data_IF_659477461859
#
_entry.id   IF_659477461859
#
_cell.length_a   1.000
_cell.length_b   1.000
_cell.length_c   1.000
_cell.angle_alpha   90.00
_cell.angle_beta   90.00
_cell.angle_gamma   90.00
#
_symmetry.space_group_name_H-M   'P 1'
#
loop_
_entity.id
_entity.type
_entity.pdbx_description
1 polymer ?
#
# COMPACT_ATOMS: atom_id res chain seq x y z
N UNK A 1 63.83 -32.82 39.98
CA UNK A 1 64.23 -31.74 39.81
C UNK A 1 62.57 -31.33 38.80
N UNK A 2 61.90 -30.31 39.53
CA UNK A 2 60.54 -29.93 38.61
C UNK A 2 61.01 -29.16 37.61
N UNK A 3 60.79 -29.56 36.42
CA UNK A 3 60.95 -28.53 35.06
C UNK A 3 60.42 -27.79 34.92
N UNK A 4 60.98 -26.61 34.71
CA UNK A 4 61.11 -24.83 34.57
C UNK A 4 59.94 -24.77 33.46
N UNK A 5 59.67 -25.95 32.64
CA UNK A 5 58.93 -25.80 31.38
C UNK A 5 57.32 -25.50 31.80
N UNK A 6 57.34 -25.84 32.69
CA UNK A 6 55.34 -25.95 32.92
C UNK A 6 54.90 -24.68 33.76
N UNK A 7 56.15 -23.56 34.47
CA UNK A 7 55.61 -22.45 34.79
C UNK A 7 55.55 -21.60 33.72
N UNK A 8 56.62 -21.50 32.20
CA UNK A 8 56.61 -20.73 31.30
C UNK A 8 55.74 -21.27 30.50
N UNK A 9 55.17 -22.61 30.20
CA UNK A 9 53.57 -22.41 29.87
C UNK A 9 52.58 -21.42 30.17
N UNK A 10 52.43 -21.57 31.57
CA UNK A 10 51.15 -20.42 32.44
C UNK A 10 51.71 -18.92 32.13
N UNK A 11 52.62 -18.75 31.79
CA UNK A 11 52.95 -17.77 31.64
C UNK A 11 52.64 -16.90 30.43
N UNK A 12 53.23 -17.92 28.93
CA UNK A 12 52.87 -17.69 27.76
C UNK A 12 51.21 -17.89 27.75
N UNK A 13 50.30 -18.59 28.20
CA UNK A 13 48.97 -18.58 28.53
C UNK A 13 48.37 -17.69 28.88
N UNK A 14 48.68 -17.46 30.27
CA UNK A 14 48.30 -15.51 30.69
C UNK A 14 48.56 -14.29 29.68
N UNK A 15 49.80 -14.29 29.05
CA UNK A 15 49.84 -13.22 28.05
C UNK A 15 49.23 -13.34 27.03
N UNK A 16 48.99 -14.82 26.28
CA UNK A 16 47.43 -14.52 25.53
C UNK A 16 46.54 -14.75 25.31
N UNK A 17 46.09 -14.28 26.69
CA UNK A 17 44.79 -14.28 27.42
C UNK A 17 44.58 -12.70 27.51
N UNK A 18 45.47 -12.04 27.88
CA UNK A 18 45.59 -10.63 27.99
C UNK A 18 45.73 -9.80 26.62
N UNK A 19 46.35 -10.38 25.66
CA UNK A 19 46.46 -9.72 24.55
C UNK A 19 44.82 -10.00 23.70
N UNK A 20 44.52 -11.20 23.90
CA UNK A 20 43.21 -11.56 23.26
C UNK A 20 42.02 -10.40 23.99
N UNK A 21 42.13 -10.26 25.30
CA UNK A 21 41.29 -9.06 26.08
C UNK A 21 41.42 -8.08 25.55
N UNK A 22 42.84 -7.44 25.18
CA UNK A 22 43.21 -6.23 24.64
C UNK A 22 42.34 -6.17 22.62
N UNK A 23 42.74 -6.82 22.62
CA UNK A 23 42.31 -7.40 21.18
C UNK A 23 40.82 -6.93 21.08
N UNK A 24 39.95 -7.94 21.92
CA UNK A 24 38.72 -7.90 22.00
C UNK A 24 38.74 -6.28 22.49
N UNK A 25 38.84 -5.28 23.42
CA UNK A 25 38.11 -4.14 23.91
C UNK A 25 38.88 -3.04 22.21
N UNK A 26 39.45 -3.60 21.59
CA UNK A 26 39.40 -2.37 20.22
C UNK A 26 39.19 -2.90 19.78
N UNK A 27 38.64 -4.26 19.16
CA UNK A 27 36.87 -4.56 18.29
C UNK A 27 36.04 -3.68 18.53
N UNK A 28 36.05 -3.57 20.13
CA UNK A 28 34.74 -3.36 20.29
C UNK A 28 34.78 -1.81 20.28
N UNK A 29 35.74 -1.26 20.39
CA UNK A 29 35.89 0.82 20.45
C UNK A 29 35.48 0.97 18.66
N UNK A 30 36.20 0.15 17.85
CA UNK A 30 35.86 0.18 16.32
C UNK A 30 34.89 -0.03 16.26
N UNK A 31 33.99 -1.24 16.75
CA UNK A 31 32.47 -0.86 16.09
C UNK A 31 31.26 -0.06 16.85
N UNK A 32 32.00 0.42 18.02
CA UNK A 32 31.53 1.66 18.19
C UNK A 32 31.46 2.95 17.49
N UNK A 33 33.05 2.81 16.98
CA UNK A 33 32.98 3.89 15.83
C UNK A 33 32.44 4.12 15.05
N UNK A 34 32.29 3.15 14.13
CA UNK A 34 31.29 2.38 13.12
C UNK A 34 30.00 2.65 13.51
N UNK A 35 29.48 2.38 14.09
CA UNK A 35 28.12 2.38 14.86
C UNK A 35 27.31 3.95 15.00
N UNK A 36 28.95 4.95 15.28
CA UNK A 36 28.70 6.13 15.36
C UNK A 36 28.65 6.79 14.29
N UNK A 37 29.28 6.58 13.07
CA UNK A 37 29.24 7.03 11.68
C UNK A 37 28.41 6.46 11.33
N UNK A 38 27.38 5.18 11.32
CA UNK A 38 25.79 5.31 10.99
C UNK A 38 25.09 6.04 11.10
N UNK A 39 24.93 6.05 12.66
CA UNK A 39 23.99 7.36 13.30
C UNK A 39 24.32 8.25 12.47
N UNK A 40 25.06 9.08 12.50
CA UNK A 40 25.70 10.51 12.17
C UNK A 40 25.19 10.63 10.06
N UNK A 41 25.64 9.50 9.76
CA UNK A 41 24.87 9.58 8.13
C UNK A 41 23.71 9.34 8.08
N UNK A 42 22.79 8.52 8.90
CA UNK A 42 21.51 8.76 8.80
C UNK A 42 20.62 9.87 9.37
N UNK A 43 20.90 10.86 10.57
CA UNK A 43 20.79 11.78 10.62
C UNK A 43 21.01 12.97 8.88
N UNK A 44 22.07 12.90 8.44
CA UNK A 44 22.26 13.69 8.12
C UNK A 44 21.89 13.64 6.47
N UNK A 45 21.19 11.67 6.24
CA UNK A 45 20.26 11.32 4.98
C UNK A 45 18.63 11.98 5.22
N UNK A 46 17.90 12.22 6.95
CA UNK A 46 17.39 12.47 7.16
C UNK A 46 17.13 14.11 6.68
N UNK A 47 18.24 14.68 7.58
CA UNK A 47 18.23 16.00 7.29
C UNK A 47 17.90 16.79 5.37
N UNK A 48 18.49 15.83 4.64
CA UNK A 48 18.49 15.69 2.43
C UNK A 48 16.96 15.23 2.48
N UNK A 49 16.49 14.65 2.75
CA UNK A 49 15.02 14.55 2.65
C UNK A 49 14.14 15.18 2.98
N UNK A 50 14.69 15.45 4.22
CA UNK A 50 13.32 16.84 4.60
C UNK A 50 13.79 17.72 4.01
N UNK A 51 14.77 18.82 3.63
CA UNK A 51 15.51 19.65 2.51
C UNK A 51 15.08 19.57 1.66
N UNK A 52 14.63 18.26 0.47
CA UNK A 52 14.01 17.63 -0.57
C UNK A 52 12.85 17.66 -0.37
N UNK A 53 11.74 17.58 0.47
CA UNK A 53 10.10 17.81 1.02
C UNK A 53 10.04 19.03 0.94
N UNK A 54 10.82 20.06 1.30
CA UNK A 54 10.44 21.07 1.78
C UNK A 54 10.62 21.70 0.27
N UNK A 55 11.49 21.40 -0.35
CA UNK A 55 11.75 21.90 -1.81
C UNK A 55 10.61 21.70 -2.70
N UNK A 56 10.72 20.30 -2.91
CA UNK A 56 9.01 19.71 -3.74
C UNK A 56 7.83 20.57 -3.24
N UNK A 57 7.81 21.03 -1.85
CA UNK A 57 6.90 21.99 -1.63
C UNK A 57 6.58 23.32 -2.04
N UNK A 58 7.75 23.86 -2.36
CA UNK A 58 7.95 25.30 -3.02
C UNK A 58 7.97 25.00 -4.11
N UNK A 59 8.59 23.89 -5.02
CA UNK A 59 8.50 23.38 -6.63
C UNK A 59 7.01 23.27 -7.16
N UNK A 60 6.41 22.44 -6.23
CA UNK A 60 4.97 22.30 -6.70
C UNK A 60 4.24 23.87 -6.77
N UNK A 61 3.51 24.32 -8.33
CA UNK A 61 3.38 25.14 -8.40
C UNK A 61 1.76 25.52 -7.16
N UNK A 62 1.73 26.39 -6.44
CA UNK A 62 0.98 26.52 -5.59
C UNK A 62 -0.40 26.92 -6.12
N UNK A 63 -1.35 25.43 -6.22
CA UNK A 63 -2.30 25.29 -6.73
C UNK A 63 -3.69 25.75 -5.49
N UNK A 64 -3.25 27.36 -5.54
CA UNK A 64 -3.83 28.43 -4.52
C UNK A 64 -5.18 28.51 -5.26
N UNK A 65 -6.43 27.81 -4.31
CA UNK A 65 -8.14 27.35 -4.47
C UNK A 65 -7.97 26.52 -5.25
N UNK A 66 -7.51 25.64 -5.95
CA UNK A 66 -7.98 23.70 -6.67
C UNK A 66 -7.28 22.76 -5.20
N UNK A 67 -7.46 23.03 -4.40
CA UNK A 67 -7.39 21.77 -3.87
C UNK A 67 -8.51 20.89 -3.00
N UNK A 68 -9.49 21.41 -3.38
CA UNK A 68 -10.54 20.88 -2.93
C UNK A 68 -10.76 19.34 -4.11
N UNK A 69 -11.79 18.41 -3.55
CA UNK A 69 -12.09 17.00 -4.19
C UNK A 69 -12.85 18.19 -5.10
N UNK A 70 -13.25 17.44 -6.41
CA UNK A 70 -13.83 17.87 -7.44
C UNK A 70 -14.94 16.83 -8.01
N UNK A 71 -14.80 15.58 -7.96
CA UNK A 71 -15.33 14.31 -8.02
C UNK A 71 -14.70 13.25 -7.49
N UNK A 72 -15.95 12.07 -7.02
CA UNK A 72 -15.49 10.75 -6.96
C UNK A 72 -15.99 10.03 -8.52
N UNK A 73 -14.41 9.22 -9.40
CA UNK A 73 -14.98 8.87 -10.20
C UNK A 73 -15.36 7.20 -10.38
N UNK A 74 -14.56 6.60 -9.09
CA UNK A 74 -14.51 5.34 -8.90
C UNK A 74 -14.62 4.99 -7.02
N UNK A 75 -14.52 3.87 -6.85
CA UNK A 75 -14.35 3.31 -5.61
C UNK A 75 -13.60 1.60 -5.54
N UNK A 76 -13.21 1.50 -4.67
CA UNK A 76 -12.59 -0.05 -4.92
C UNK A 76 -12.32 -0.36 -3.25
N UNK A 77 -12.03 -1.67 -3.43
CA UNK A 77 -11.76 -2.13 -1.97
C UNK A 77 -9.99 -3.28 -1.69
N UNK A 78 -9.67 -2.87 -1.68
CA UNK A 78 -7.92 -3.41 -1.86
C UNK A 78 -7.56 -3.97 -0.42
N UNK A 79 -6.86 -5.05 -0.58
CA UNK A 79 -6.13 -6.23 0.30
C UNK A 79 -4.84 -6.03 0.35
N UNK A 80 -4.38 -4.98 1.83
CA UNK A 80 -3.18 -4.45 2.34
C UNK A 80 -2.78 -5.39 3.42
N UNK A 81 -1.95 -6.33 2.88
CA UNK A 81 -1.50 -7.93 3.96
C UNK A 81 -2.91 -8.34 4.52
N UNK A 82 -3.22 -8.44 5.76
CA UNK A 82 -4.20 -8.64 6.22
C UNK A 82 -5.62 -7.95 6.27
N UNK A 83 -5.31 -6.46 5.75
CA UNK A 83 -6.23 -5.79 6.17
C UNK A 83 -6.85 -5.07 4.90
N UNK A 84 -8.54 -5.21 4.73
CA UNK A 84 -9.30 -4.50 3.69
C UNK A 84 -8.92 -2.90 3.69
N UNK A 85 -8.86 -2.30 2.72
CA UNK A 85 -8.33 -0.83 2.28
C UNK A 85 -9.39 -0.38 1.29
N UNK A 86 -10.53 0.65 1.93
CA UNK A 86 -11.37 1.06 0.76
C UNK A 86 -11.06 2.41 0.33
N UNK A 87 -10.59 2.55 -0.97
CA UNK A 87 -9.89 3.72 -1.67
C UNK A 87 -10.79 4.26 -2.75
N UNK A 88 -10.93 5.68 -3.01
CA UNK A 88 -11.44 6.06 -4.13
C UNK A 88 -10.58 6.98 -5.37
N UNK A 89 -10.98 6.91 -6.11
CA UNK A 89 -10.33 7.67 -7.40
C UNK A 89 -10.77 8.69 -7.52
N UNK A 90 -10.17 9.80 -7.10
CA UNK A 90 -10.36 11.47 -6.97
C UNK A 90 -9.87 12.43 -7.68
N UNK A 91 -11.02 12.86 -8.47
CA UNK A 91 -10.92 13.53 -9.17
C UNK A 91 -10.19 14.90 -8.77
N UNK A 92 -9.17 15.83 -8.95
CA UNK A 92 -8.87 16.95 -8.15
C UNK A 92 -9.24 18.38 -8.99
N UNK A 93 -9.75 19.22 -8.34
CA UNK A 93 -10.32 20.32 -9.15
C UNK A 93 -9.08 21.32 -9.31
N UNK A 94 -9.33 21.64 -10.71
CA UNK A 94 -7.86 22.24 -11.56
C UNK A 94 -6.91 21.57 -12.50
N UNK A 95 -7.48 19.83 -12.24
CA UNK A 95 -6.64 19.11 -12.87
C UNK A 95 -7.47 18.41 -13.34
N UNK A 96 -7.02 17.69 -14.78
CA UNK A 96 -7.71 16.76 -15.64
C UNK A 96 -8.50 15.87 -15.14
N UNK A 97 -9.32 14.94 -15.47
CA UNK A 97 -9.73 13.10 -15.03
C UNK A 97 -8.94 12.37 -15.38
N UNK A 98 -7.78 12.74 -16.42
CA UNK A 98 -6.98 11.56 -16.76
C UNK A 98 -5.65 11.66 -15.42
N UNK A 99 -5.63 12.83 -14.48
CA UNK A 99 -4.34 13.17 -13.79
C UNK A 99 -5.68 12.79 -11.83
N UNK A 100 -6.47 11.79 -12.18
CA UNK A 100 -6.99 11.53 -11.24
C UNK A 100 -6.27 10.18 -10.53
N UNK A 101 -6.50 10.22 -9.21
CA UNK A 101 -5.32 9.35 -8.19
C UNK A 101 -6.05 8.54 -7.18
N UNK A 102 -5.56 7.21 -7.15
CA UNK A 102 -6.46 6.44 -6.04
C UNK A 102 -6.15 6.88 -4.18
N UNK A 103 -7.01 7.20 -3.78
CA UNK A 103 -6.69 7.99 -2.25
C UNK A 103 -7.29 6.91 -1.19
N UNK A 104 -6.94 6.53 0.01
CA UNK A 104 -7.53 6.08 1.21
C UNK A 104 -8.39 6.53 1.40
N UNK A 105 -10.16 5.87 1.78
CA UNK A 105 -11.06 6.65 2.25
C UNK A 105 -10.45 7.26 3.62
N UNK A 106 -10.07 6.58 4.55
CA UNK A 106 -10.03 6.88 5.61
C UNK A 106 -8.86 7.83 5.96
N UNK A 107 -7.88 8.51 4.94
CA UNK A 107 -7.24 9.60 5.03
C UNK A 107 -7.75 10.80 4.33
N UNK A 108 -8.79 10.43 3.50
CA UNK A 108 -9.85 11.67 2.81
C UNK A 108 -10.84 12.07 3.77
N UNK A 109 -11.12 11.45 4.30
CA UNK A 109 -12.39 11.55 5.83
C UNK A 109 -11.36 12.44 6.21
N UNK A 110 -10.63 11.93 7.04
CA UNK A 110 -9.92 13.06 8.06
C UNK A 110 -9.11 14.57 7.17
N UNK A 111 -8.88 14.46 6.12
CA UNK A 111 -8.16 15.75 5.46
C UNK A 111 -9.19 16.67 4.57
N UNK A 112 -10.63 16.00 4.53
CA UNK A 112 -11.58 16.84 3.99
C UNK A 112 -13.06 16.68 4.63
N UNK A 113 -13.04 16.97 6.12
CA UNK A 113 -14.17 16.71 6.51
C UNK A 113 -15.20 17.14 6.65
N UNK A 114 -15.50 18.42 5.49
CA UNK A 114 -16.88 18.15 4.84
C UNK A 114 -17.37 17.83 3.51
N UNK A 115 -16.38 16.75 3.23
CA UNK A 115 -16.62 15.95 1.74
C UNK A 115 -17.51 14.97 1.92
N UNK A 116 -18.21 15.23 2.25
CA UNK A 116 -19.06 13.72 2.59
C UNK A 116 -19.78 13.16 0.99
N UNK A 117 -18.92 11.61 0.62
CA UNK A 117 -19.35 11.02 -0.21
C UNK A 117 -20.96 10.52 0.24
N UNK A 118 -21.93 11.43 -0.73
CA UNK A 118 -23.23 11.29 -0.79
C UNK A 118 -23.19 9.70 -0.74
N UNK A 119 -23.95 9.16 -0.26
CA UNK A 119 -24.82 8.04 0.58
C UNK A 119 -25.23 7.63 -0.63
N UNK A 120 -24.27 6.16 -1.12
CA UNK A 120 -25.22 4.86 -1.91
C UNK A 120 -25.00 3.74 -1.07
N UNK A 121 -25.77 3.74 0.33
CA UNK A 121 -25.74 2.22 0.36
C UNK A 121 -26.76 1.45 -0.40
N UNK A 122 -25.99 0.37 -0.74
CA UNK A 122 -27.11 -1.17 -1.29
C UNK A 122 -26.19 -1.20 -2.58
N UNK A 123 -25.48 -2.25 -3.28
CA UNK A 123 -25.35 -3.19 -4.07
C UNK A 123 -25.66 -4.33 -3.13
N UNK A 124 -26.95 -4.37 -3.16
CA UNK A 124 -27.13 -5.51 -2.48
C UNK A 124 -26.74 -6.68 -4.02
N UNK A 125 -25.89 -7.16 -3.65
CA UNK A 125 -25.50 -8.64 -4.00
C UNK A 125 -25.98 -9.86 -4.67
N UNK A 126 -26.65 -9.22 -5.13
CA UNK A 126 -27.68 -10.07 -6.25
C UNK A 126 -26.40 -11.20 -7.16
N UNK A 127 -25.94 -12.02 -6.30
CA UNK A 127 -24.95 -13.09 -6.97
C UNK A 127 -25.77 -13.69 -7.91
N UNK A 128 -25.72 -13.34 -9.44
CA UNK A 128 -26.35 -14.57 -10.46
C UNK A 128 -24.88 -15.43 -10.79
N UNK A 129 -25.35 -16.39 -10.20
CA UNK A 129 -25.55 -18.06 -10.97
C UNK A 129 -24.82 -18.28 -12.12
N UNK A 130 -24.04 -19.15 -11.62
CA UNK A 130 -23.36 -20.16 -12.52
C UNK A 130 -24.47 -21.24 -12.65
N UNK A 131 -25.20 -21.52 -13.20
CA UNK A 131 -25.78 -22.78 -13.11
C UNK A 131 -25.26 -23.68 -14.38
N UNK A 132 -24.81 -24.73 -13.78
CA UNK A 132 -24.44 -25.74 -15.14
C UNK A 132 -24.71 -27.32 -14.09
N UNK A 133 -26.00 -27.78 -14.67
CA UNK A 133 -25.95 -28.94 -15.57
C UNK A 133 -27.23 -30.26 -15.12
N UNK A 134 -28.12 -30.31 -15.85
CA UNK A 134 -28.50 -31.78 -16.02
C UNK A 134 -29.80 -31.20 -16.30
N UNK A 135 -30.52 -32.16 -17.79
CA UNK A 135 -31.97 -32.10 -18.22
C UNK A 135 -32.81 -33.35 -17.47
N UNK A 136 -34.22 -33.77 -17.79
CA UNK A 136 -34.88 -32.96 -19.10
C UNK A 136 -36.93 -32.66 -18.70
N UNK A 137 -37.19 -33.08 -20.09
CA UNK A 137 -38.36 -33.23 -20.32
C UNK A 137 -39.47 -31.98 -19.49
N UNK A 138 -40.14 -31.07 -20.24
CA UNK A 138 -41.46 -31.39 -20.48
C UNK A 138 -41.86 -29.82 -21.38
N UNK A 139 -42.63 -30.71 -22.65
CA UNK A 139 -43.56 -30.06 -23.60
C UNK A 139 -44.40 -29.08 -23.26
N UNK A 140 -44.87 -28.45 -24.37
CA UNK A 140 -46.34 -27.26 -24.08
C UNK A 140 -46.08 -26.23 -23.61
N UNK A 141 -45.94 -24.85 -24.23
CA UNK A 141 -46.92 -24.79 -25.28
C UNK A 141 -46.64 -23.23 -26.01
N UNK A 142 -46.63 -22.97 -27.36
CA UNK A 142 -46.99 -21.69 -28.33
C UNK A 142 -46.76 -21.17 -27.61
N UNK A 143 -45.77 -19.61 -28.51
CA UNK A 143 -45.66 -18.38 -28.96
C UNK A 143 -47.21 -18.35 -29.70
N UNK A 144 -47.98 -17.79 -29.17
CA UNK A 144 -49.17 -16.58 -29.78
C UNK A 144 -49.16 -15.25 -30.29
N UNK A 145 -47.92 -14.95 -31.02
CA UNK A 145 -47.56 -13.88 -31.64
C UNK A 145 -49.08 -13.48 -32.45
N UNK A 146 -50.07 -12.57 -32.01
CA UNK A 146 -51.09 -12.09 -33.03
C UNK A 146 -50.28 -11.86 -34.69
N UNK A 147 -51.62 -12.56 -35.03
CA UNK A 147 -51.39 -12.55 -36.75
C UNK A 147 -52.89 -11.97 -37.10
N UNK A 148 -52.98 -10.76 -37.32
CA UNK A 148 -54.00 -9.74 -37.96
C UNK A 148 -54.32 -10.25 -39.25
N UNK A 149 -55.23 -10.27 -39.72
CA UNK A 149 -56.16 -10.92 -40.94
C UNK A 149 -55.91 -10.18 -41.99
N UNK A 150 -55.81 -10.01 -43.34
CA UNK A 150 -56.35 -9.12 -44.31
C UNK A 150 -57.33 -8.91 -44.46
N UNK A 151 -57.55 -7.68 -45.57
CA UNK A 151 -59.08 -7.09 -46.00
C UNK A 151 -59.41 -8.11 -47.02
N UNK A 152 -60.69 -8.44 -46.75
CA UNK A 152 -61.31 -9.64 -47.77
C UNK A 152 -61.60 -9.23 -49.15
N UNK A 153 -61.50 -10.11 -50.31
CA UNK A 153 -61.80 -10.06 -51.38
C UNK A 153 -62.90 -11.10 -51.78
N UNK A 154 -63.97 -10.74 -52.16
CA UNK A 154 -65.43 -11.33 -53.19
C UNK A 154 -65.54 -12.88 -53.10
N UNK A 155 -66.63 -13.24 -52.68
CA UNK A 155 -67.70 -12.80 -53.37
C UNK A 155 -69.30 -12.08 -53.26
#
# INVERSE_FOLDING_TARGET
>A
MADGTRLKGLDDGFKALQESHKQLQNSHSELRSDLNLISSSLEDQKKVLNKVLVQLSQSLPKQSKSSGIRAILDHRTIMRGTHSVDQLLVHWNGLSPAEATWEDKSILSRSFPGFHLEDKVGVKGEGNVVTQEQQPNSLLRRSERERKPPARLLD
#
